data_IF_598975333636
#
_entry.id   IF_598975333636
#
_cell.length_a   1.000
_cell.length_b   1.000
_cell.length_c   1.000
_cell.angle_alpha   90.00
_cell.angle_beta   90.00
_cell.angle_gamma   90.00
#
_symmetry.space_group_name_H-M   'P 1'
#
loop_
_entity.id
_entity.type
_entity.pdbx_description
1 polymer ?
#
# COMPACT_ATOMS: atom_id res chain seq x y z
N UNK A 1 -24.35 8.44 -7.77
CA UNK A 1 -22.75 8.41 -7.62
C UNK A 1 -22.17 8.43 -6.17
N UNK A 2 -23.13 9.23 -5.26
CA UNK A 2 -22.74 9.11 -3.82
C UNK A 2 -22.02 7.51 -3.20
N UNK A 3 -22.81 6.46 -4.05
CA UNK A 3 -22.54 5.32 -3.48
C UNK A 3 -20.98 4.42 -3.96
N UNK A 4 -20.41 5.24 -5.20
CA UNK A 4 -19.38 4.54 -5.82
C UNK A 4 -18.27 5.52 -4.78
N UNK A 5 -18.38 6.70 -4.77
CA UNK A 5 -17.69 7.62 -3.86
C UNK A 5 -17.06 6.97 -2.53
N UNK A 6 -18.27 6.57 -1.96
CA UNK A 6 -18.05 6.21 -0.76
C UNK A 6 -17.45 4.52 -0.93
N UNK A 7 -17.89 3.83 -2.15
CA UNK A 7 -16.98 2.81 -1.95
C UNK A 7 -15.21 2.60 -2.10
N UNK A 8 -14.93 3.91 -2.83
CA UNK A 8 -13.82 3.72 -3.25
C UNK A 8 -12.97 4.57 -1.80
N UNK A 9 -13.62 5.39 -1.17
CA UNK A 9 -13.04 5.64 0.21
C UNK A 9 -12.99 4.82 1.33
N UNK A 10 -13.61 3.77 1.32
CA UNK A 10 -13.61 2.79 2.27
C UNK A 10 -12.58 1.65 1.32
N UNK A 11 -12.29 1.80 0.09
CA UNK A 11 -11.66 0.82 -0.53
C UNK A 11 -9.76 1.30 -0.25
N UNK A 12 -9.95 3.11 -0.53
CA UNK A 12 -9.06 3.32 -0.15
C UNK A 12 -8.11 3.28 1.48
N UNK A 13 -9.07 3.42 2.48
CA UNK A 13 -8.80 3.39 3.94
C UNK A 13 -8.08 1.68 4.12
N UNK A 14 -8.38 1.23 3.28
CA UNK A 14 -7.57 -0.36 3.08
C UNK A 14 -5.81 0.32 3.39
N UNK A 15 -5.30 0.98 2.29
CA UNK A 15 -3.92 1.19 2.39
C UNK A 15 -3.34 2.57 3.67
N UNK A 16 -4.97 2.83 3.45
CA UNK A 16 -4.09 3.73 5.14
C UNK A 16 -3.75 3.12 6.39
N UNK A 17 -4.77 2.13 6.67
CA UNK A 17 -4.13 0.90 7.89
C UNK A 17 -3.17 0.22 7.68
N UNK A 18 -2.92 -0.66 6.23
CA UNK A 18 -2.06 -1.27 6.13
C UNK A 18 -0.57 -0.92 5.50
N UNK A 19 -0.78 -0.13 4.98
CA UNK A 19 0.35 0.63 4.24
C UNK A 19 0.93 1.92 4.86
N UNK A 20 1.24 1.37 6.14
CA UNK A 20 1.65 2.82 7.04
C UNK A 20 2.85 2.38 7.62
N UNK A 21 3.72 3.37 8.19
CA UNK A 21 5.03 3.54 9.15
C UNK A 21 5.78 2.32 9.38
N UNK A 22 4.64 1.67 10.28
CA UNK A 22 5.25 0.13 10.85
C UNK A 22 5.02 -0.59 9.72
N UNK A 23 4.68 -0.73 8.60
CA UNK A 23 5.02 -1.64 7.48
C UNK A 23 5.55 -1.29 6.34
N UNK A 24 6.67 0.04 6.83
CA UNK A 24 7.67 0.33 6.21
C UNK A 24 7.13 1.36 4.38
N UNK A 25 5.82 1.63 5.09
CA UNK A 25 4.69 2.31 3.79
C UNK A 25 4.60 1.23 2.44
N UNK A 26 4.64 -0.01 2.98
CA UNK A 26 4.61 -1.13 1.69
C UNK A 26 3.10 -2.15 1.90
N UNK A 27 2.01 -2.22 1.23
CA UNK A 27 0.92 -2.94 2.10
C UNK A 27 1.12 -4.44 2.51
N UNK A 28 0.19 -5.04 3.27
CA UNK A 28 0.10 -6.13 3.61
C UNK A 28 -0.49 -7.13 2.24
N UNK A 29 -0.16 -8.06 2.29
CA UNK A 29 -0.36 -9.51 1.22
C UNK A 29 -2.05 -9.46 0.76
N UNK A 30 -2.22 -10.04 2.47
CA UNK A 30 -3.97 -9.48 2.59
C UNK A 30 -4.25 -9.71 4.06
N UNK A 31 -5.04 -9.13 4.20
CA UNK A 31 -5.93 -8.78 5.36
C UNK A 31 -7.52 -9.63 5.62
N UNK A 32 -7.55 -10.34 6.67
CA UNK A 32 -9.00 -11.43 6.64
C UNK A 32 -9.46 -11.02 7.91
N UNK A 33 -10.46 -10.35 7.53
CA UNK A 33 -11.36 -10.58 9.09
C UNK A 33 -12.39 -10.99 9.53
N UNK A 34 -12.41 -12.21 8.89
CA UNK A 34 -13.41 -13.70 9.27
C UNK A 34 -12.98 -15.07 8.95
N UNK A 35 -12.82 -15.65 9.32
CA UNK A 35 -13.19 -16.30 10.51
C UNK A 35 -12.46 -15.51 12.09
N UNK A 36 -11.31 -15.26 11.51
CA UNK A 36 -10.27 -14.74 12.57
C UNK A 36 -9.50 -13.82 11.52
N UNK A 37 -9.23 -12.24 12.53
CA UNK A 37 -8.24 -11.88 12.11
C UNK A 37 -7.31 -11.66 12.34
N UNK A 38 -6.57 -11.71 10.53
CA UNK A 38 -4.95 -12.07 11.08
C UNK A 38 -5.13 -10.77 9.30
N UNK A 39 -3.74 -9.80 9.89
CA UNK A 39 -2.77 -9.36 8.24
C UNK A 39 -1.57 -10.18 8.25
N UNK A 40 -1.56 -11.05 6.94
CA UNK A 40 -0.24 -10.94 6.44
C UNK A 40 0.97 -9.86 6.25
N UNK A 41 1.84 -9.58 7.07
CA UNK A 41 2.73 -8.66 7.19
C UNK A 41 3.77 -9.00 6.09
N UNK A 42 3.07 -9.34 4.42
CA UNK A 42 4.35 -9.33 3.80
C UNK A 42 3.73 -8.79 2.45
N UNK A 43 4.43 -7.91 1.80
CA UNK A 43 4.01 -7.47 0.48
C UNK A 43 4.46 -8.49 -0.87
N UNK A 44 4.04 -8.17 -1.95
CA UNK A 44 4.21 -8.34 -3.59
C UNK A 44 4.53 -7.32 -4.13
N UNK A 45 5.77 -7.48 -5.47
CA UNK A 45 5.56 -7.00 -6.56
C UNK A 45 4.32 -5.92 -7.22
N UNK A 46 2.98 -6.76 -7.15
CA UNK A 46 1.76 -6.58 -7.69
C UNK A 46 0.77 -5.74 -6.88
N UNK A 47 1.41 -6.10 -4.92
CA UNK A 47 0.69 -5.20 -4.52
C UNK A 47 0.95 -4.01 -3.69
N UNK A 48 1.91 -3.97 -4.32
CA UNK A 48 3.11 -2.56 -4.52
C UNK A 48 2.46 -1.96 -5.72
N UNK A 49 2.39 -2.27 -7.00
CA UNK A 49 1.59 -1.29 -7.34
C UNK A 49 0.52 -1.25 -7.29
N UNK A 50 -0.24 -2.09 -7.12
CA UNK A 50 -1.86 -1.68 -6.46
C UNK A 50 -1.80 -0.24 -5.55
N UNK A 51 -0.74 -0.66 -4.57
CA UNK A 51 -0.79 0.75 -3.68
C UNK A 51 -0.13 2.13 -4.85
N UNK A 52 0.61 2.17 -5.06
CA UNK A 52 0.90 3.25 -6.21
C UNK A 52 -0.20 3.49 -6.93
N UNK A 53 -0.83 2.71 -7.46
CA UNK A 53 -2.22 3.28 -8.16
C UNK A 53 -3.48 3.80 -7.47
N UNK A 54 -3.35 2.72 -6.18
CA UNK A 54 -4.41 3.79 -5.38
C UNK A 54 -4.09 4.52 -4.75
N UNK A 55 -2.80 4.83 -4.36
CA UNK A 55 -2.28 6.37 -3.88
C UNK A 55 -2.64 7.91 -4.96
N UNK A 56 -2.38 7.62 -5.82
CA UNK A 56 -2.56 8.25 -7.79
C UNK A 56 -4.19 8.20 -7.63
N UNK A 57 -4.80 7.94 -7.50
CA UNK A 57 -6.51 7.36 -7.55
C UNK A 57 -7.04 8.21 -6.35
N UNK A 58 -6.54 8.39 -5.57
CA UNK A 58 -7.01 8.98 -3.91
C UNK A 58 -6.89 10.14 -3.86
N UNK A 59 -5.30 10.77 -4.61
CA UNK A 59 -5.65 11.83 -5.33
C UNK A 59 -5.90 12.86 -6.08
N UNK A 60 -6.75 11.82 -7.10
CA UNK A 60 -7.58 12.34 -8.28
C UNK A 60 -8.88 12.15 -8.08
N UNK A 61 -9.38 11.47 -7.04
CA UNK A 61 -10.49 11.83 -6.08
C UNK A 61 -10.66 12.69 -5.27
N UNK A 62 -9.55 13.55 -4.67
CA UNK A 62 -9.53 14.33 -3.57
C UNK A 62 -9.81 13.64 -2.18
N UNK A 63 -9.28 12.68 -1.91
CA UNK A 63 -9.50 12.33 -0.95
C UNK A 63 -7.88 12.81 -0.01
N UNK A 64 -6.89 12.51 -0.42
CA UNK A 64 -5.61 13.08 -0.36
C UNK A 64 -5.28 14.27 -0.79
N UNK A 65 -4.14 15.01 -0.25
CA UNK A 65 -3.43 16.33 -0.36
C UNK A 65 -2.60 16.27 -1.50
N UNK A 66 -2.26 16.99 -2.16
CA UNK A 66 -0.89 16.48 -3.13
C UNK A 66 0.07 17.03 -2.34
N UNK A 67 -0.02 17.58 -1.26
CA UNK A 67 1.71 17.55 -0.52
C UNK A 67 1.89 15.67 0.01
N UNK A 68 0.46 15.50 0.45
CA UNK A 68 0.47 14.17 1.24
C UNK A 68 0.57 12.93 0.19
N UNK A 69 0.08 13.29 -1.33
CA UNK A 69 0.16 12.12 -2.41
C UNK A 69 2.09 11.97 -2.86
N UNK A 70 2.79 13.45 -3.18
CA UNK A 70 4.39 13.07 -2.66
C UNK A 70 4.98 12.56 -1.86
N UNK A 71 4.64 12.79 -0.83
CA UNK A 71 4.87 12.13 1.14
C UNK A 71 4.65 10.73 0.63
N UNK A 72 3.80 10.16 0.61
CA UNK A 72 3.41 8.48 0.24
C UNK A 72 4.01 7.44 -1.02
N UNK A 73 3.94 8.27 -2.29
CA UNK A 73 4.89 7.96 -3.03
C UNK A 73 6.35 8.13 -2.97
N UNK A 74 6.86 8.94 -2.56
CA UNK A 74 8.47 9.07 -1.87
C UNK A 74 8.77 8.36 -1.20
N UNK A 75 7.92 7.89 0.43
CA UNK A 75 8.10 6.93 1.35
C UNK A 75 8.10 5.27 0.52
N UNK A 76 6.82 5.21 -0.07
CA UNK A 76 7.17 3.71 -0.51
C UNK A 76 8.14 3.98 -1.55
N UNK A 77 8.62 4.79 -2.29
CA UNK A 77 9.91 4.37 -3.46
C UNK A 77 11.00 4.28 -2.43
N UNK A 78 11.25 4.90 -1.51
CA UNK A 78 12.73 4.94 -0.99
C UNK A 78 12.41 3.50 -0.08
N UNK A 79 11.75 3.14 -0.05
CA UNK A 79 11.58 1.48 1.00
C UNK A 79 12.09 0.57 -0.10
N UNK A 80 11.34 0.79 -1.82
CA UNK A 80 11.32 -0.25 -2.60
C UNK A 80 12.85 -0.18 -2.85
N UNK A 81 13.88 0.85 -2.96
CA UNK A 81 15.44 1.25 -3.39
C UNK A 81 16.11 0.51 -2.68
N UNK A 82 15.27 0.27 -0.91
CA UNK A 82 16.14 -0.72 -0.07
C UNK A 82 15.95 -2.44 -0.09
N UNK A 83 14.97 -2.78 -0.83
CA UNK A 83 14.71 -3.86 -1.26
C UNK A 83 15.87 -4.89 -1.83
N UNK A 84 16.03 -6.08 -1.11
CA UNK A 84 16.64 -7.11 -1.98
C UNK A 84 16.14 -7.36 -2.93
N UNK A 85 17.04 -7.66 -4.20
CA UNK A 85 16.82 -7.94 -5.83
C UNK A 85 17.36 -8.58 -6.48
N UNK A 86 16.25 -9.52 -7.35
CA UNK A 86 17.29 -10.51 -8.12
C UNK A 86 17.64 -9.88 -9.57
N UNK A 87 18.80 -9.52 -9.58
CA UNK A 87 19.29 -9.12 -11.14
C UNK A 87 18.35 -8.03 -11.15
N UNK A 88 18.54 -6.88 -9.73
CA UNK A 88 16.75 -5.95 -10.20
C UNK A 88 15.61 -5.98 -10.32
N UNK A 89 15.30 -7.42 -10.65
CA UNK A 89 13.73 -7.72 -9.94
C UNK A 89 13.44 -8.15 -8.56
N UNK A 90 12.64 -7.77 -8.24
CA UNK A 90 12.04 -7.70 -6.60
C UNK A 90 11.43 -9.00 -6.75
N UNK A 91 11.53 -9.84 -5.07
CA UNK A 91 11.43 -10.97 -5.35
C UNK A 91 9.58 -10.80 -4.96
N UNK A 92 9.29 -12.02 -4.60
CA UNK A 92 7.78 -12.29 -4.84
C UNK A 92 7.15 -11.96 -3.41
N UNK A 93 8.05 -11.97 -2.46
CA UNK A 93 7.83 -11.95 -1.01
C UNK A 93 8.54 -11.08 -0.12
N UNK A 94 8.70 -9.58 0.89
CA UNK A 94 9.29 -9.61 1.86
C UNK A 94 8.40 -8.90 2.94
N UNK A 95 9.00 -9.47 3.79
CA UNK A 95 8.22 -9.41 5.38
C UNK A 95 8.23 -7.35 5.53
N UNK A 96 6.97 -6.90 5.67
CA UNK A 96 6.75 -5.35 5.94
C UNK A 96 7.43 -5.05 6.85
N UNK A 97 7.28 -5.63 8.19
CA UNK A 97 7.91 -5.66 9.31
C UNK A 97 8.95 -5.42 9.61
N UNK A 98 9.86 -6.31 8.91
CA UNK A 98 11.24 -6.36 9.55
C UNK A 98 12.32 -6.42 7.95
N UNK A 99 12.39 -5.63 6.58
CA UNK A 99 12.49 -6.33 5.79
C UNK A 99 13.59 -6.04 4.99
#
# INVERSE_FOLDING_TARGET
MDYLRKLCRKTWSFYEDFAAGKDHFLPADNYQQRPIERTAHRTSPTNIGFLLLSILSARDFGFITLSAFYDLIGKTVDTIEKLEKWQGHLYNWYDTKTL
#
